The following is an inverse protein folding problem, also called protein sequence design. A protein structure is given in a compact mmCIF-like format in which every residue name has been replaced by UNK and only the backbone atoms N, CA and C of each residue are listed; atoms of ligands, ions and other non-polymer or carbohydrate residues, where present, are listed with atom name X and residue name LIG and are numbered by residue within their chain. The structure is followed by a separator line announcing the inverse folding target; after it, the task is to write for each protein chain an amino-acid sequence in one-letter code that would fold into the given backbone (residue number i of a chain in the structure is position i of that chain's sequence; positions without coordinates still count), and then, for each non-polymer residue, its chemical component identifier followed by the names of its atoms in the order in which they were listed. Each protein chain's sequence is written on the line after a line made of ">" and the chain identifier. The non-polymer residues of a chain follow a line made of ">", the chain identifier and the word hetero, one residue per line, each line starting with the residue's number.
data_IF_605225706183
#
_entry.id   IF_605225706183
#
_cell.length_a   1.000
_cell.length_b   1.000
_cell.length_c   1.000
_cell.angle_alpha   90.00
_cell.angle_beta   90.00
_cell.angle_gamma   90.00
#
_symmetry.space_group_name_H-M   'P 1'
#
loop_
_entity.id
_entity.type
_entity.pdbx_description
1 polymer ?
#
# COMPACT_ATOMS: atom_id res chain seq x y z
N UNK A 1 -22.91 21.47 -13.53
CA UNK A 1 -23.57 21.71 -14.92
C UNK A 1 -24.45 21.59 -14.99
N UNK A 2 -25.70 21.99 -15.81
CA UNK A 2 -26.92 21.64 -15.98
C UNK A 2 -27.67 20.21 -16.12
N UNK A 3 -26.58 19.30 -16.65
CA UNK A 3 -26.85 17.84 -16.63
C UNK A 3 -26.56 17.10 -15.11
N UNK A 4 -25.86 17.59 -14.56
CA UNK A 4 -25.84 17.08 -12.85
C UNK A 4 -26.85 16.64 -11.69
N UNK A 5 -26.93 15.09 -11.89
CA UNK A 5 -28.35 15.09 -10.58
C UNK A 5 -28.08 15.14 -9.54
N UNK A 6 -26.96 15.72 -9.05
CA UNK A 6 -25.91 15.79 -7.81
C UNK A 6 -26.29 16.76 -6.78
N UNK A 7 -26.29 17.49 -5.72
CA UNK A 7 -26.01 18.89 -5.40
C UNK A 7 -25.12 19.22 -4.45
N UNK A 8 -24.21 17.98 -4.09
CA UNK A 8 -23.20 17.73 -3.54
C UNK A 8 -21.75 18.23 -4.16
N UNK A 9 -21.68 17.08 -4.77
CA UNK A 9 -20.68 17.45 -6.25
C UNK A 9 -21.01 17.41 -7.83
N UNK A 10 -21.31 19.03 -7.76
CA UNK A 10 -21.97 19.57 -9.17
C UNK A 10 -20.61 18.80 -10.57
N UNK A 11 -21.24 17.84 -11.16
CA UNK A 11 -20.90 17.53 -12.59
C UNK A 11 -21.30 16.54 -13.29
N UNK A 12 -21.20 16.09 -14.64
CA UNK A 12 -21.51 14.83 -14.97
C UNK A 12 -20.97 13.94 -14.71
N UNK A 13 -21.86 12.83 -14.22
CA UNK A 13 -21.33 12.15 -13.60
C UNK A 13 -20.88 11.10 -14.34
N UNK A 14 -19.22 10.29 -13.50
CA UNK A 14 -18.49 9.04 -14.41
C UNK A 14 -19.54 7.50 -14.32
N UNK A 15 -20.14 7.87 -14.91
CA UNK A 15 -21.50 6.55 -14.71
C UNK A 15 -20.44 5.20 -15.22
N UNK A 16 -19.23 4.56 -15.92
CA UNK A 16 -18.64 3.65 -15.97
C UNK A 16 -17.68 3.21 -15.05
N UNK A 17 -16.97 4.39 -14.30
CA UNK A 17 -16.40 4.36 -13.14
C UNK A 17 -17.29 4.02 -12.06
N UNK A 18 -18.51 4.15 -12.08
CA UNK A 18 -19.29 4.74 -10.96
C UNK A 18 -19.98 3.00 -10.71
N UNK A 19 -20.20 2.74 -11.88
CA UNK A 19 -20.82 1.02 -12.31
C UNK A 19 -19.74 0.14 -12.14
N UNK A 20 -18.39 0.36 -12.35
CA UNK A 20 -16.98 -0.62 -12.55
C UNK A 20 -17.04 -0.49 -10.76
N UNK A 21 -16.98 0.83 -10.00
CA UNK A 21 -16.65 0.25 -8.60
C UNK A 21 -17.87 -0.63 -7.93
N UNK A 22 -18.80 0.00 -8.19
CA UNK A 22 -20.60 -1.29 -7.49
C UNK A 22 -19.60 -2.86 -7.78
N UNK A 23 -19.23 -3.24 -9.44
CA UNK A 23 -18.58 -4.11 -9.31
C UNK A 23 -18.00 -4.76 -8.47
N UNK A 24 -16.78 -4.04 -8.52
CA UNK A 24 -15.63 -4.48 -7.26
C UNK A 24 -15.94 -4.35 -5.64
N UNK A 25 -17.11 -3.79 -5.52
CA UNK A 25 -17.73 -3.68 -3.77
C UNK A 25 -17.95 -5.01 -3.86
N UNK A 26 -19.10 -5.61 -4.66
CA UNK A 26 -20.00 -6.92 -4.74
C UNK A 26 -18.61 -7.79 -4.91
N UNK A 27 -17.54 -8.16 -5.23
CA UNK A 27 -16.52 -9.33 -5.60
C UNK A 27 -16.15 -9.21 -4.43
N UNK A 28 -15.37 -8.11 -3.95
CA UNK A 28 -14.57 -7.93 -2.51
C UNK A 28 -16.05 -8.39 -1.57
N UNK A 29 -16.91 -7.92 -1.50
CA UNK A 29 -17.62 -8.60 -0.23
C UNK A 29 -17.92 -9.81 -0.03
N UNK A 30 -17.86 -10.72 -1.11
CA UNK A 30 -18.48 -12.05 -1.18
C UNK A 30 -17.59 -12.76 -1.10
N UNK A 31 -16.57 -12.40 -0.71
CA UNK A 31 -15.56 -13.78 -0.38
C UNK A 31 -14.18 -12.76 0.92
N UNK A 32 -14.63 -11.75 1.57
CA UNK A 32 -13.82 -10.55 2.38
C UNK A 32 -13.30 -11.10 3.50
N UNK A 33 -13.24 -12.31 4.14
CA UNK A 33 -12.90 -13.13 5.41
C UNK A 33 -11.96 -13.65 5.06
N UNK A 34 -12.55 -15.10 3.88
CA UNK A 34 -11.16 -15.92 3.12
C UNK A 34 -10.33 -15.06 2.80
N UNK A 35 -10.61 -13.35 1.98
CA UNK A 35 -9.66 -12.87 1.27
C UNK A 35 -8.54 -12.54 2.21
N UNK A 36 -9.08 -11.85 3.32
CA UNK A 36 -8.46 -11.15 4.85
C UNK A 36 -7.59 -12.24 4.63
N UNK A 37 -7.60 -13.21 5.43
CA UNK A 37 -7.12 -14.23 6.08
C UNK A 37 -6.13 -14.87 5.51
N UNK A 38 -5.88 -14.95 3.78
CA UNK A 38 -5.04 -15.40 2.87
C UNK A 38 -3.90 -14.23 2.72
N UNK A 39 -4.53 -13.24 2.58
CA UNK A 39 -3.88 -11.86 2.59
C UNK A 39 -3.10 -12.03 3.86
N UNK A 40 -3.51 -11.90 4.88
CA UNK A 40 -2.81 -12.23 6.36
C UNK A 40 -1.42 -12.85 6.11
N UNK A 41 -1.51 -14.12 6.12
CA UNK A 41 -1.22 -15.52 6.11
C UNK A 41 0.62 -14.92 5.13
N UNK A 42 0.12 -14.45 3.85
CA UNK A 42 1.42 -14.02 2.78
C UNK A 42 1.86 -12.90 3.31
N UNK A 43 1.52 -11.30 4.08
CA UNK A 43 2.07 -10.90 4.64
C UNK A 43 3.13 -10.94 5.98
N UNK A 44 2.65 -11.92 6.96
CA UNK A 44 3.25 -12.28 8.07
C UNK A 44 4.38 -13.18 7.68
N UNK A 45 4.05 -14.47 6.83
CA UNK A 45 4.96 -15.33 5.75
C UNK A 45 6.44 -13.79 5.33
N UNK A 46 5.92 -12.96 4.47
CA UNK A 46 6.62 -11.87 3.76
C UNK A 46 7.60 -11.04 5.01
N UNK A 47 6.56 -10.54 6.34
CA UNK A 47 7.51 -9.78 7.60
C UNK A 47 8.15 -10.65 8.21
N UNK A 48 8.45 -11.99 8.45
CA UNK A 48 9.37 -12.69 8.86
C UNK A 48 10.50 -13.03 8.46
N UNK A 49 10.10 -13.28 6.77
CA UNK A 49 11.54 -13.73 6.28
C UNK A 49 12.29 -12.47 5.85
N UNK A 50 11.84 -11.57 5.83
CA UNK A 50 12.51 -10.42 5.55
C UNK A 50 12.86 -9.49 6.80
N UNK A 51 12.43 -10.01 8.06
CA UNK A 51 13.08 -9.51 9.06
C UNK A 51 14.35 -10.53 9.76
N UNK A 52 14.38 -11.55 8.81
CA UNK A 52 15.53 -12.23 9.19
C UNK A 52 16.61 -11.86 8.23
N UNK A 53 16.49 -11.21 7.61
CA UNK A 53 17.92 -10.02 6.94
C UNK A 53 18.38 -9.39 8.18
N UNK A 54 19.59 -8.95 8.19
CA UNK A 54 20.19 -8.33 9.33
C UNK A 54 20.27 -6.66 8.94
N UNK A 55 19.76 -5.71 9.96
CA UNK A 55 19.37 -4.29 9.48
C UNK A 55 18.58 -4.17 8.82
N UNK A 56 17.16 -5.11 9.44
CA UNK A 56 15.63 -4.91 8.91
C UNK A 56 15.02 -4.18 9.84
N UNK A 57 14.30 -3.55 9.69
CA UNK A 57 13.01 -2.51 10.73
C UNK A 57 11.82 -2.60 10.30
N UNK A 58 10.66 -3.62 10.98
CA UNK A 58 9.49 -3.41 10.60
C UNK A 58 8.72 -1.39 10.81
N UNK A 59 8.35 -1.10 9.57
CA UNK A 59 7.62 0.23 10.26
C UNK A 59 6.58 0.17 10.56
N UNK A 60 5.85 0.76 11.67
CA UNK A 60 4.53 0.62 12.48
C UNK A 60 4.00 -0.80 13.02
N UNK A 61 2.84 -0.89 13.43
CA UNK A 61 2.79 -1.85 13.83
C UNK A 61 2.96 -3.65 13.83
N UNK A 62 3.19 -4.52 14.23
CA UNK A 62 3.05 -5.80 13.84
C UNK A 62 1.80 -6.38 14.57
N UNK A 63 1.09 -7.43 13.62
CA UNK A 63 -0.04 -8.39 14.35
C UNK A 63 -1.48 -7.56 13.39
N UNK A 64 -2.62 -7.60 14.11
CA UNK A 64 -3.83 -7.09 14.29
C UNK A 64 -4.37 -5.39 13.54
N UNK A 65 -3.20 -4.66 14.41
CA UNK A 65 -3.26 -3.39 14.29
C UNK A 65 -2.68 -2.65 12.59
N UNK A 66 -2.44 -3.95 11.71
CA UNK A 66 -1.84 -3.82 10.58
C UNK A 66 -2.41 -4.32 9.50
N UNK A 67 -3.00 -3.18 8.25
CA UNK A 67 -3.57 -3.60 7.41
C UNK A 67 -3.29 -4.79 6.85
N UNK A 68 -4.32 -6.16 6.43
CA UNK A 68 -3.66 -7.46 5.97
C UNK A 68 -2.44 -7.49 4.42
N UNK A 69 -2.74 -6.47 3.46
CA UNK A 69 -2.66 -6.17 2.20
C UNK A 69 -0.61 -5.55 2.61
N UNK A 70 -0.19 -4.69 3.81
CA UNK A 70 0.29 -4.02 3.94
C UNK A 70 1.85 -4.44 4.64
N UNK A 71 3.07 -4.48 4.11
CA UNK A 71 4.44 -4.73 4.60
C UNK A 71 5.43 -3.20 4.28
N UNK A 72 5.82 -2.65 5.32
CA UNK A 72 6.31 -1.34 5.45
C UNK A 72 8.20 -1.86 5.91
N UNK A 73 8.98 -1.89 5.63
CA UNK A 73 10.15 -2.43 6.14
C UNK A 73 10.74 -1.49 5.78
N UNK A 74 12.09 -1.05 6.83
CA UNK A 74 13.13 -0.03 6.54
C UNK A 74 14.89 -1.21 6.20
N UNK A 75 15.35 -1.27 5.48
CA UNK A 75 16.91 -1.84 5.54
C UNK A 75 17.72 -0.62 5.90
N UNK A 76 18.30 -0.61 6.90
CA UNK A 76 19.44 0.50 6.78
C UNK A 76 20.19 0.14 6.12
N UNK A 77 21.14 0.88 5.86
CA UNK A 77 22.35 1.16 5.23
C UNK A 77 22.35 1.35 3.96
N UNK A 78 21.05 0.95 3.10
CA UNK A 78 20.45 0.42 2.19
C UNK A 78 19.71 2.18 1.47
N UNK A 79 19.62 2.44 0.14
CA UNK A 79 18.97 3.11 -0.31
C UNK A 79 17.89 2.50 -1.02
N UNK A 80 16.44 3.07 -0.68
CA UNK A 80 15.10 2.98 -1.15
C UNK A 80 14.74 3.03 -2.83
N UNK A 81 15.20 3.47 -3.32
CA UNK A 81 15.41 3.87 -4.33
C UNK A 81 16.03 3.03 -5.36
N UNK A 82 17.34 2.62 -5.07
CA UNK A 82 18.45 1.27 -5.84
C UNK A 82 17.84 -0.03 -5.18
N UNK A 83 16.94 -0.50 -4.74
CA UNK A 83 16.17 -1.62 -4.16
C UNK A 83 14.76 -1.39 -5.06
N UNK A 84 14.04 -0.49 -5.08
CA UNK A 84 12.97 -0.06 -6.17
C UNK A 84 13.53 -0.60 -7.59
N UNK A 85 14.56 0.16 -7.88
CA UNK A 85 14.96 0.20 -9.46
C UNK A 85 15.26 -1.68 -9.94
N UNK A 86 16.15 -2.41 -8.33
CA UNK A 86 16.80 -3.61 -8.68
C UNK A 86 15.61 -4.57 -8.43
N UNK A 87 14.87 -4.45 -8.08
CA UNK A 87 13.17 -5.42 -7.60
C UNK A 87 12.67 -5.28 -9.22
N UNK A 88 12.56 -4.48 -9.89
CA UNK A 88 11.78 -3.85 -10.97
C UNK A 88 12.27 -4.58 -11.82
N UNK A 89 13.98 -4.55 -12.20
CA UNK A 89 14.39 -5.49 -12.83
C UNK A 89 14.24 -6.96 -12.63
N UNK A 90 13.88 -7.37 -11.68
CA UNK A 90 13.51 -8.88 -11.41
C UNK A 90 11.99 -9.03 -11.47
N UNK A 91 11.06 -8.02 -11.94
CA UNK A 91 10.09 -7.99 -11.85
C UNK A 91 8.56 -8.28 -10.32
N UNK A 92 9.35 -7.28 -9.82
CA UNK A 92 8.99 -7.31 -8.32
C UNK A 92 8.88 -5.84 -8.33
N UNK A 93 7.47 -5.50 -8.24
CA UNK A 93 7.23 -4.04 -7.92
C UNK A 93 7.10 -3.39 -6.20
N UNK A 94 7.68 -2.66 -6.15
CA UNK A 94 7.39 -2.02 -4.58
C UNK A 94 7.42 -0.10 -4.97
N UNK A 95 6.92 -0.23 -3.50
CA UNK A 95 6.92 1.53 -3.44
C UNK A 95 8.34 1.77 -2.29
N UNK A 96 9.00 2.81 -2.54
CA UNK A 96 9.24 3.34 -1.63
C UNK A 96 8.65 4.28 -0.75
N UNK A 97 8.95 4.41 0.45
CA UNK A 97 7.96 5.49 0.86
C UNK A 97 7.80 6.98 1.35
N UNK A 98 8.20 7.41 -0.12
CA UNK A 98 8.22 8.25 -1.45
C UNK A 98 7.53 8.01 -2.34
N UNK A 99 6.88 7.53 -2.33
CA UNK A 99 5.89 7.44 -3.82
C UNK A 99 5.26 8.96 -4.42
N UNK A 100 5.55 10.24 -3.96
CA UNK A 100 5.91 11.18 -4.34
C UNK A 100 6.89 11.79 -3.97
N UNK A 101 8.07 12.57 -4.48
CA UNK A 101 9.11 13.47 -4.75
C UNK A 101 9.27 14.10 -3.40
N UNK A 102 10.54 14.25 -2.45
CA UNK A 102 11.21 15.10 -2.77
C UNK A 102 12.24 14.95 -2.92
N UNK A 103 13.18 15.94 -3.69
CA UNK A 103 14.85 15.63 -4.10
C UNK A 103 16.00 15.28 -2.25
N UNK A 104 15.14 15.56 -1.46
CA UNK A 104 15.59 15.58 -0.23
C UNK A 104 15.80 14.04 0.05
N UNK A 105 16.74 13.47 0.69
CA UNK A 105 17.76 12.21 2.07
C UNK A 105 16.40 12.88 2.92
N UNK A 106 15.27 13.23 3.10
CA UNK A 106 15.23 13.50 4.74
C UNK A 106 13.78 12.45 4.84
N UNK A 107 13.48 12.08 5.78
CA UNK A 107 12.52 10.81 6.52
C UNK A 107 11.30 11.57 6.16
N UNK A 108 10.15 10.79 5.68
CA UNK A 108 8.99 11.34 5.36
C UNK A 108 8.33 11.71 7.08
N UNK A 109 7.55 12.46 7.09
CA UNK A 109 6.44 13.19 8.08
C UNK A 109 6.05 12.08 8.68
N UNK A 110 5.45 11.01 7.81
CA UNK A 110 4.77 9.35 8.62
C UNK A 110 6.28 9.06 9.34
N UNK A 111 6.95 8.75 8.46
CA UNK A 111 8.35 7.70 9.46
C UNK A 111 9.00 9.00 10.42
N UNK A 112 8.63 10.35 10.31
CA UNK A 112 8.91 10.93 11.94
C UNK A 112 8.15 11.14 12.78
N UNK A 113 6.72 10.93 12.05
CA UNK A 113 5.68 10.71 13.19
C UNK A 113 5.54 9.60 13.89
N UNK A 114 6.23 7.95 13.39
CA UNK A 114 6.42 7.09 14.16
C UNK A 114 7.94 6.61 15.06
N UNK A 115 8.54 7.65 14.82
CA UNK A 115 9.84 7.76 15.36
C UNK A 115 11.18 6.92 14.56
#
# INVERSE_FOLDING_TARGET
>A
GQLSTQHLWPSLENIPAIVGFSKAVELMHLNFESYNSRITRLRDKLIDGLLDIEYTVLNGPKGYKRSPDNVNISFLFCEGEALTVELSLKGIYVSSGSACTSRILEPSHVLQAIG
#
